data_IF_281886223640
#
_entry.id   IF_281886223640
#
_cell.length_a   1.000
_cell.length_b   1.000
_cell.length_c   1.000
_cell.angle_alpha   90.00
_cell.angle_beta   90.00
_cell.angle_gamma   90.00
#
_symmetry.space_group_name_H-M   'P 1'
#
loop_
_entity.id
_entity.type
_entity.pdbx_description
1 polymer ?
#
# COMPACT_ATOMS: atom_id res chain seq x y z
N UNK A 1 -23.46 -59.04 -45.87
CA UNK A 1 -23.40 -57.39 -47.05
C UNK A 1 -23.97 -56.80 -46.01
N UNK A 2 -23.26 -55.93 -45.90
CA UNK A 2 -23.55 -54.25 -45.00
C UNK A 2 -24.51 -54.14 -44.46
N UNK A 3 -24.55 -53.53 -43.18
CA UNK A 3 -24.07 -52.28 -42.87
C UNK A 3 -25.05 -51.46 -41.71
N UNK A 4 -24.16 -51.23 -40.71
CA UNK A 4 -25.11 -50.25 -39.41
C UNK A 4 -24.23 -50.24 -38.22
N UNK A 5 -23.57 -49.34 -38.39
CA UNK A 5 -22.86 -48.49 -36.88
C UNK A 5 -23.24 -47.78 -36.08
N UNK A 6 -23.23 -47.57 -35.03
CA UNK A 6 -23.80 -46.83 -34.03
C UNK A 6 -23.94 -47.36 -32.70
N UNK A 7 -23.27 -47.51 -31.81
CA UNK A 7 -23.25 -47.52 -30.28
C UNK A 7 -22.52 -46.73 -29.45
N UNK A 8 -22.99 -45.49 -29.24
CA UNK A 8 -21.82 -44.26 -28.31
C UNK A 8 -21.10 -44.79 -27.59
N UNK A 9 -19.63 -44.27 -27.46
CA UNK A 9 -18.85 -44.94 -26.07
C UNK A 9 -18.84 -43.78 -25.28
N UNK A 10 -19.81 -43.96 -24.17
CA UNK A 10 -19.94 -43.31 -23.39
C UNK A 10 -18.55 -42.29 -22.40
N UNK A 11 -17.91 -41.86 -22.65
CA UNK A 11 -16.70 -41.51 -22.35
C UNK A 11 -17.09 -40.73 -20.82
N UNK A 12 -16.34 -41.26 -19.74
CA UNK A 12 -16.38 -40.74 -18.29
C UNK A 12 -15.64 -39.53 -18.47
N UNK A 13 -16.67 -38.33 -17.78
CA UNK A 13 -15.82 -37.10 -17.70
C UNK A 13 -16.40 -36.81 -16.12
N UNK A 14 -15.74 -37.35 -15.20
CA UNK A 14 -15.73 -36.94 -14.20
C UNK A 14 -15.25 -35.47 -13.74
N UNK A 15 -15.98 -34.70 -13.70
CA UNK A 15 -15.64 -33.23 -13.49
C UNK A 15 -14.53 -33.14 -11.92
N UNK A 16 -13.35 -32.83 -12.65
CA UNK A 16 -12.65 -32.52 -10.79
C UNK A 16 -12.97 -31.44 -10.21
N UNK A 17 -13.06 -31.62 -9.46
CA UNK A 17 -14.07 -30.73 -8.15
C UNK A 17 -12.96 -30.02 -7.73
N UNK A 18 -12.90 -28.96 -7.73
CA UNK A 18 -12.05 -27.71 -7.07
C UNK A 18 -11.82 -28.45 -5.66
N UNK A 19 -10.66 -28.96 -5.42
CA UNK A 19 -9.82 -29.05 -4.18
C UNK A 19 -8.64 -28.42 -3.42
N UNK A 20 -8.60 -27.15 -3.89
CA UNK A 20 -7.62 -25.73 -3.30
C UNK A 20 -8.59 -24.59 -2.08
N UNK A 21 -9.61 -24.39 -2.91
CA UNK A 21 -10.27 -23.07 -3.10
C UNK A 21 -11.31 -23.26 -1.94
N UNK A 22 -11.39 -24.25 -0.57
CA UNK A 22 -12.18 -24.02 0.48
C UNK A 22 -11.59 -23.52 1.97
N UNK A 23 -10.20 -24.17 1.77
CA UNK A 23 -9.18 -24.40 3.05
C UNK A 23 -8.60 -23.54 2.80
N UNK A 24 -7.95 -23.02 1.55
CA UNK A 24 -6.79 -21.20 1.16
C UNK A 24 -8.46 -20.41 1.80
N UNK A 25 -9.32 -20.51 1.48
CA UNK A 25 -10.19 -19.53 2.04
C UNK A 25 -10.56 -18.96 2.57
N UNK A 26 -10.68 -19.99 3.70
CA UNK A 26 -10.47 -19.90 5.42
C UNK A 26 -9.91 -19.51 5.90
N UNK A 27 -8.67 -20.18 5.74
CA UNK A 27 -7.05 -19.34 6.45
C UNK A 27 -6.61 -17.78 5.51
N UNK A 28 -7.12 -17.63 4.90
CA UNK A 28 -7.22 -16.06 4.52
C UNK A 28 -7.39 -15.61 4.96
N UNK A 29 -9.09 -15.77 5.18
CA UNK A 29 -10.08 -15.27 6.10
C UNK A 29 -9.31 -14.98 7.52
N UNK A 30 -9.22 -16.10 8.12
CA UNK A 30 -8.56 -15.67 9.57
C UNK A 30 -7.15 -15.33 9.69
N UNK A 31 -6.78 -15.08 8.82
CA UNK A 31 -5.06 -14.17 8.74
C UNK A 31 -5.72 -12.47 8.96
N UNK A 32 -6.78 -12.52 7.65
CA UNK A 32 -7.00 -11.24 7.29
C UNK A 32 -8.08 -10.46 8.40
N UNK A 33 -8.38 -11.32 9.83
CA UNK A 33 -9.32 -11.31 10.43
C UNK A 33 -8.35 -11.21 11.84
N UNK A 34 -7.04 -11.79 11.68
CA UNK A 34 -6.22 -11.24 12.86
C UNK A 34 -5.21 -10.13 12.91
N UNK A 35 -5.37 -9.56 11.19
CA UNK A 35 -4.61 -8.28 11.10
C UNK A 35 -4.93 -7.22 11.04
N UNK A 36 -6.70 -7.31 10.65
CA UNK A 36 -7.44 -6.42 11.25
C UNK A 36 -7.93 -5.88 12.46
N UNK A 37 -8.08 -6.95 13.47
CA UNK A 37 -8.09 -7.00 14.77
C UNK A 37 -6.72 -6.39 15.36
N UNK A 38 -5.01 -6.85 14.64
CA UNK A 38 -4.22 -6.30 15.24
C UNK A 38 -4.12 -4.38 15.18
N UNK A 39 -4.46 -4.00 13.47
CA UNK A 39 -4.58 -2.73 13.28
C UNK A 39 -5.51 -2.45 14.37
N UNK A 40 -7.01 -2.70 14.53
CA UNK A 40 -8.05 -1.93 15.75
C UNK A 40 -7.17 -2.06 17.04
N UNK A 41 -6.23 -2.64 17.57
CA UNK A 41 -5.49 -2.22 18.44
C UNK A 41 -4.42 -1.06 18.71
N UNK A 42 -3.50 -1.61 17.42
CA UNK A 42 -2.99 -0.12 17.07
C UNK A 42 -3.42 1.14 17.08
N UNK A 43 -4.85 1.31 16.18
CA UNK A 43 -5.43 2.14 16.54
C UNK A 43 -5.71 2.70 18.27
N UNK A 44 -6.56 1.98 19.05
CA UNK A 44 -7.12 2.18 20.16
C UNK A 44 -5.73 2.69 21.44
N UNK A 45 -5.10 1.04 21.41
CA UNK A 45 -4.16 0.87 22.80
C UNK A 45 -2.97 0.67 22.52
N UNK A 46 -2.53 1.27 20.95
CA UNK A 46 -0.67 1.68 20.40
C UNK A 46 -0.40 -0.16 20.75
N UNK A 47 1.33 0.40 20.25
CA UNK A 47 1.82 -1.22 20.01
C UNK A 47 2.35 -1.85 21.51
N UNK A 48 1.96 -0.64 22.52
CA UNK A 48 1.99 -1.73 23.89
C UNK A 48 0.86 -2.78 24.21
N UNK A 49 -0.39 -2.84 23.96
CA UNK A 49 -1.69 -3.43 23.68
C UNK A 49 -1.85 -4.22 22.86
N UNK A 50 -1.25 -4.46 21.69
CA UNK A 50 -0.53 -5.42 20.47
C UNK A 50 -0.25 -6.78 21.06
N UNK A 51 -0.81 -7.54 22.24
CA UNK A 51 -0.47 -8.98 22.82
C UNK A 51 -1.27 -9.64 22.02
N UNK A 52 -0.68 -11.02 21.59
CA UNK A 52 -1.05 -12.06 21.00
C UNK A 52 -2.43 -12.71 21.68
N UNK A 53 -2.58 -12.31 22.76
CA UNK A 53 -4.06 -13.01 23.60
C UNK A 53 -5.19 -11.91 23.28
N UNK A 54 -4.29 -10.37 23.37
CA UNK A 54 -5.39 -9.56 22.94
C UNK A 54 -5.83 -9.11 21.07
N UNK A 55 -4.38 -9.68 20.45
CA UNK A 55 -5.39 -9.98 18.96
C UNK A 55 -5.97 -10.79 18.91
N UNK A 56 -5.85 -12.36 19.72
CA UNK A 56 -7.22 -13.29 19.34
C UNK A 56 -8.50 -12.52 20.10
N UNK A 57 -8.21 -11.83 20.97
CA UNK A 57 -9.49 -11.95 21.42
C UNK A 57 -10.35 -10.83 20.26
N UNK A 58 -9.70 -9.34 19.78
CA UNK A 58 -10.21 -8.69 19.30
C UNK A 58 -10.11 -9.29 17.53
N UNK A 59 -10.00 -10.23 17.04
CA UNK A 59 -10.03 -10.86 15.85
C UNK A 59 -11.22 -11.69 16.07
N UNK A 60 -11.88 -12.49 16.94
CA UNK A 60 -12.56 -13.41 17.25
C UNK A 60 -11.94 -15.39 17.00
N UNK A 61 -10.78 -14.74 17.42
CA UNK A 61 -10.22 -15.95 16.82
C UNK A 61 -9.69 -16.80 18.26
N UNK A 62 -9.55 -18.34 18.24
CA UNK A 62 -8.63 -18.83 19.48
C UNK A 62 -7.10 -18.13 19.70
N UNK A 63 -6.49 -18.42 20.85
CA UNK A 63 -5.31 -17.89 20.86
C UNK A 63 -4.33 -19.42 20.31
N UNK A 64 -4.78 -20.48 20.14
CA UNK A 64 -4.34 -21.40 19.54
C UNK A 64 -4.63 -21.51 18.03
N UNK A 65 -5.76 -21.16 17.63
CA UNK A 65 -5.80 -20.73 16.19
C UNK A 65 -4.68 -19.59 16.00
N UNK A 66 -4.51 -18.94 16.52
CA UNK A 66 -3.63 -17.47 15.93
C UNK A 66 -1.98 -18.42 16.09
N UNK A 67 -2.32 -19.20 16.97
CA UNK A 67 -0.64 -19.73 17.26
C UNK A 67 -0.25 -21.16 15.68
N UNK A 68 -1.66 -21.00 15.11
CA UNK A 68 -1.12 -21.70 13.53
C UNK A 68 -0.77 -21.45 12.93
N UNK A 69 -1.02 -19.75 12.78
CA UNK A 69 -0.40 -18.99 11.40
C UNK A 69 0.80 -17.93 11.95
N UNK A 70 1.02 -17.71 12.93
CA UNK A 70 1.37 -16.76 13.47
C UNK A 70 2.77 -17.30 15.20
N UNK A 71 3.65 -17.41 14.71
CA UNK A 71 4.39 -18.23 16.14
C UNK A 71 4.52 -17.03 17.36
N UNK A 72 4.52 -15.55 16.86
CA UNK A 72 4.78 -14.62 18.21
C UNK A 72 4.01 -13.32 17.38
N UNK A 73 3.79 -12.46 18.35
CA UNK A 73 3.45 -11.19 18.09
C UNK A 73 4.51 -10.38 17.13
N UNK A 74 5.80 -10.29 16.36
CA UNK A 74 6.12 -9.92 15.42
C UNK A 74 6.18 -10.70 14.47
N UNK A 75 5.86 -11.47 14.32
CA UNK A 75 5.41 -11.89 12.99
C UNK A 75 4.04 -11.80 12.29
N UNK A 76 3.09 -11.12 13.00
CA UNK A 76 1.76 -11.02 13.02
C UNK A 76 2.09 -9.31 12.40
N UNK A 77 3.09 -8.43 13.12
CA UNK A 77 3.46 -6.90 12.46
C UNK A 77 3.87 -6.81 11.66
N UNK A 78 4.78 -8.00 11.29
CA UNK A 78 5.55 -8.36 10.09
C UNK A 78 4.46 -8.58 8.87
N UNK A 79 3.50 -9.23 9.09
CA UNK A 79 2.84 -9.90 7.95
C UNK A 79 1.73 -8.62 7.26
N UNK A 80 1.22 -8.16 8.69
CA UNK A 80 0.63 -6.65 8.72
C UNK A 80 0.97 -6.01 7.93
N UNK A 81 2.76 -5.23 8.14
CA UNK A 81 3.41 -4.63 7.37
C UNK A 81 3.51 -4.90 5.75
N UNK A 82 3.66 -6.51 5.71
CA UNK A 82 3.90 -6.62 4.27
C UNK A 82 2.43 -6.48 4.00
N UNK A 83 1.49 -6.55 4.53
CA UNK A 83 -0.16 -6.04 3.41
C UNK A 83 -0.20 -4.77 3.30
N UNK A 84 0.50 -3.65 4.40
CA UNK A 84 0.03 -2.77 3.92
C UNK A 84 1.17 -1.96 2.80
N UNK A 85 2.20 -2.28 2.47
CA UNK A 85 3.29 -2.70 1.47
C UNK A 85 2.86 -3.03 0.61
N UNK A 86 1.94 -3.47 0.47
CA UNK A 86 1.42 -4.42 -0.78
C UNK A 86 0.29 -3.40 -1.53
N UNK A 87 -0.53 -3.58 0.15
CA UNK A 87 -1.89 -1.98 -0.73
C UNK A 87 -1.19 -0.83 -1.38
N UNK A 88 -0.27 0.03 -1.16
CA UNK A 88 0.18 0.92 -1.44
C UNK A 88 1.26 0.95 -2.92
N UNK A 89 1.47 -0.10 -2.80
CA UNK A 89 2.24 -0.47 -4.41
C UNK A 89 1.25 -0.63 -5.08
N UNK A 90 0.23 -1.57 -5.28
CA UNK A 90 -0.66 -1.76 -5.93
C UNK A 90 -1.56 -0.48 -6.00
N UNK A 91 -2.39 0.37 -4.82
CA UNK A 91 -3.00 1.35 -5.10
C UNK A 91 -2.30 2.40 -6.11
N UNK A 92 -0.43 2.70 -6.09
CA UNK A 92 -0.05 3.36 -6.80
C UNK A 92 0.27 3.07 -8.06
N UNK A 93 0.63 1.33 -8.66
CA UNK A 93 0.40 0.91 -9.83
C UNK A 93 -0.45 1.14 -10.48
N UNK A 94 -1.90 0.70 -9.47
CA UNK A 94 -2.89 1.05 -10.63
C UNK A 94 -3.25 2.50 -10.64
N UNK A 95 -2.85 3.42 -10.02
CA UNK A 95 -3.23 5.10 -10.40
C UNK A 95 -2.19 5.49 -11.73
N UNK A 96 -0.88 4.92 -11.49
CA UNK A 96 0.03 5.20 -12.85
C UNK A 96 0.18 4.82 -14.00
N UNK A 97 -0.39 3.15 -14.01
CA UNK A 97 -0.91 2.48 -14.96
C UNK A 97 -2.13 2.59 -15.86
N UNK A 98 -2.85 2.75 -14.77
CA UNK A 98 -4.43 2.22 -15.81
C UNK A 98 -5.39 3.64 -15.86
N UNK A 99 -4.69 4.80 -15.15
CA UNK A 99 -5.86 6.14 -15.48
C UNK A 99 -4.89 7.03 -16.33
N UNK A 100 -5.50 7.78 -17.02
CA UNK A 100 -5.44 8.86 -17.90
C UNK A 100 -5.57 9.93 -16.94
N UNK A 101 -4.64 10.64 -16.79
CA UNK A 101 -4.46 12.23 -16.45
C UNK A 101 -4.38 13.18 -17.15
N UNK A 102 -4.93 14.45 -17.03
CA UNK A 102 -4.94 15.79 -18.12
C UNK A 102 -4.02 16.13 -17.53
N UNK A 103 -3.55 16.82 -16.75
CA UNK A 103 -2.24 17.53 -16.39
C UNK A 103 -1.41 16.34 -15.46
N UNK A 104 -0.11 17.00 -15.02
CA UNK A 104 0.58 16.48 -14.42
C UNK A 104 -0.03 16.73 -12.76
N UNK A 105 -0.57 17.95 -12.47
CA UNK A 105 -0.68 18.61 -10.88
C UNK A 105 -2.20 17.66 -10.23
N UNK A 106 -3.20 17.38 -11.55
CA UNK A 106 -4.09 16.32 -11.06
C UNK A 106 -3.71 14.75 -10.81
N UNK A 107 -2.84 14.32 -11.49
CA UNK A 107 -1.78 12.91 -11.13
C UNK A 107 -1.23 13.51 -9.57
N UNK A 108 -0.29 14.11 -9.48
CA UNK A 108 0.54 14.21 -8.21
C UNK A 108 -0.66 14.76 -7.16
N UNK A 109 -2.05 15.18 -7.16
CA UNK A 109 -3.03 15.79 -5.79
C UNK A 109 -3.51 14.15 -5.75
N UNK A 110 -3.94 13.62 -7.06
CA UNK A 110 -4.53 12.31 -6.88
C UNK A 110 -3.51 10.95 -6.06
N UNK A 111 -2.75 11.24 -6.44
CA UNK A 111 -1.60 10.33 -5.79
C UNK A 111 -1.58 10.37 -4.32
N UNK A 112 -0.94 12.17 -4.14
CA UNK A 112 -0.74 11.94 -2.60
C UNK A 112 -2.34 11.87 -1.88
N UNK A 113 -2.99 12.72 -2.01
CA UNK A 113 -4.69 12.12 -1.51
C UNK A 113 -5.03 11.38 -1.49
N UNK A 114 -4.32 10.20 -1.94
CA UNK A 114 -4.88 9.10 -1.91
C UNK A 114 -3.76 8.23 -0.96
N UNK A 115 -2.60 8.30 -0.96
CA UNK A 115 -1.71 7.83 0.28
C UNK A 115 -1.95 8.64 1.30
N UNK A 116 -2.31 9.92 1.34
CA UNK A 116 -2.79 10.40 2.76
C UNK A 116 -4.06 9.45 3.40
N UNK A 117 -5.17 9.01 2.70
CA UNK A 117 -6.57 8.42 2.64
C UNK A 117 -5.80 7.20 3.28
N UNK A 118 -4.75 6.46 2.60
CA UNK A 118 -4.46 5.25 3.15
C UNK A 118 -3.95 5.13 4.23
N UNK A 119 -3.08 5.91 4.87
CA UNK A 119 -2.48 6.88 6.28
C UNK A 119 -3.25 7.15 7.03
N UNK A 120 -4.45 7.53 6.75
CA UNK A 120 -6.04 8.22 7.91
C UNK A 120 -6.79 7.07 8.09
N UNK A 121 -6.76 5.89 7.43
CA UNK A 121 -7.90 5.40 7.71
C UNK A 121 -7.26 4.06 8.73
N UNK A 122 -5.77 4.34 9.19
CA UNK A 122 -5.28 3.40 10.24
C UNK A 122 -4.14 4.00 10.88
N UNK A 123 -4.46 4.94 11.57
CA UNK A 123 -3.63 6.41 11.75
C UNK A 123 -2.77 5.72 13.25
N UNK A 124 -2.87 4.88 13.80
CA UNK A 124 -2.50 3.78 14.63
C UNK A 124 -1.44 3.36 14.49
N UNK A 125 -1.40 2.35 13.05
CA UNK A 125 -0.69 1.74 12.38
C UNK A 125 0.13 2.45 12.11
N UNK A 126 0.17 3.56 11.26
CA UNK A 126 1.35 4.56 10.76
C UNK A 126 1.79 5.26 11.66
N UNK A 127 1.35 5.42 12.93
CA UNK A 127 2.24 6.20 14.12
C UNK A 127 3.07 5.04 14.21
N UNK A 128 2.64 3.65 14.62
CA UNK A 128 3.82 2.55 15.31
C UNK A 128 4.75 2.49 14.22
N UNK A 129 4.63 2.34 12.93
CA UNK A 129 5.72 2.65 11.80
C UNK A 129 6.29 3.28 11.67
N UNK A 130 5.73 4.77 12.11
CA UNK A 130 6.78 6.04 11.83
C UNK A 130 7.73 6.15 12.89
N UNK A 131 7.22 5.97 14.44
CA UNK A 131 7.97 5.46 16.13
C UNK A 131 8.63 4.99 16.11
N UNK A 132 8.71 3.64 15.91
CA UNK A 132 9.53 2.40 15.82
C UNK A 132 10.03 2.13 14.60
N UNK A 133 10.06 2.66 13.17
CA UNK A 133 10.63 2.40 12.38
C UNK A 133 10.37 0.30 11.94
N UNK A 134 11.39 0.36 11.05
CA UNK A 134 12.26 -0.15 10.92
C UNK A 134 12.72 -1.31 12.02
N UNK A 135 12.43 -1.04 13.27
CA UNK A 135 12.75 -1.89 14.75
C UNK A 135 12.37 -3.47 14.34
N UNK A 136 11.27 -3.67 13.79
CA UNK A 136 10.29 -4.61 14.24
C UNK A 136 10.64 -5.54 13.12
N UNK A 137 10.70 -4.93 11.97
CA UNK A 137 11.03 -5.44 10.91
C UNK A 137 12.47 -5.56 10.33
N UNK A 138 13.01 -6.62 9.75
CA UNK A 138 14.20 -6.42 9.57
C UNK A 138 14.30 -5.78 8.76
N UNK A 139 15.93 -4.40 8.72
CA UNK A 139 16.13 -3.44 7.74
C UNK A 139 15.62 -3.52 6.45
N UNK A 140 16.23 -4.73 5.87
CA UNK A 140 15.93 -5.32 4.46
C UNK A 140 14.98 -5.29 3.95
N UNK A 141 13.54 -5.57 4.83
CA UNK A 141 12.17 -5.24 4.12
C UNK A 141 12.07 -4.10 3.58
N UNK A 142 12.15 -3.36 4.78
CA UNK A 142 12.09 -1.87 4.74
C UNK A 142 12.21 -1.24 3.07
N UNK A 143 13.73 -1.39 3.17
CA UNK A 143 14.95 -0.77 2.23
C UNK A 143 14.38 -1.54 0.67
N UNK A 144 13.64 -2.83 1.14
CA UNK A 144 13.20 -3.07 -0.11
C UNK A 144 11.73 -2.71 -0.99
N UNK A 145 11.12 -2.44 -0.15
CA UNK A 145 9.77 -1.83 -0.02
C UNK A 145 9.93 -0.27 -0.84
N UNK A 146 10.96 0.04 0.13
CA UNK A 146 11.09 1.71 -0.99
C UNK A 146 11.49 1.60 -1.70
N UNK A 147 12.58 0.93 -2.66
CA UNK A 147 13.18 0.42 -3.50
C UNK A 147 12.26 0.32 -4.52
N UNK A 148 11.10 -0.75 -3.86
CA UNK A 148 10.47 -0.95 -5.12
C UNK A 148 9.61 0.48 -5.47
N UNK A 149 9.39 1.35 -4.46
CA UNK A 149 8.22 2.38 -4.89
C UNK A 149 9.17 3.39 -5.59
N UNK A 150 10.59 3.46 -5.21
CA UNK A 150 11.27 4.65 -6.12
C UNK A 150 11.51 3.98 -7.23
N UNK A 151 11.11 2.96 -7.78
CA UNK A 151 11.22 2.14 -9.28
C UNK A 151 10.35 2.06 -9.97
N UNK A 152 9.44 2.33 -9.02
CA UNK A 152 7.69 2.57 -9.67
C UNK A 152 7.33 4.11 -10.41
N UNK A 153 7.86 4.72 -9.60
CA UNK A 153 7.65 5.79 -9.72
C UNK A 153 9.30 6.59 -10.79
N UNK A 154 10.20 5.71 -10.89
CA UNK A 154 11.03 5.95 -11.92
C UNK A 154 10.85 5.63 -13.20
N UNK A 155 9.78 3.95 -13.13
CA UNK A 155 9.50 3.56 -14.44
C UNK A 155 8.44 4.61 -14.97
N UNK A 156 7.69 5.01 -13.92
CA UNK A 156 6.23 6.24 -14.73
C UNK A 156 7.09 7.49 -15.11
N UNK A 157 7.81 7.85 -14.64
CA UNK A 157 8.78 9.29 -14.74
C UNK A 157 9.56 8.94 -16.35
N UNK A 158 9.98 8.03 -16.68
CA UNK A 158 10.58 7.27 -17.92
C UNK A 158 9.57 6.95 -19.12
N UNK A 159 8.51 6.75 -18.71
CA UNK A 159 7.68 6.71 -19.64
C UNK A 159 5.97 7.27 -19.90
N UNK A 160 6.14 8.66 -18.98
CA UNK A 160 5.11 9.53 -19.46
C UNK A 160 5.29 10.40 -20.50
N UNK A 161 4.34 10.83 -21.00
CA UNK A 161 3.93 12.12 -21.72
C UNK A 161 4.43 13.10 -21.22
N UNK A 162 4.14 13.83 -20.02
CA UNK A 162 4.47 14.52 -19.11
C UNK A 162 6.16 15.22 -19.22
N UNK A 163 6.16 16.44 -19.91
CA UNK A 163 7.48 17.06 -19.84
C UNK A 163 8.27 17.56 -18.46
N UNK A 164 8.68 16.43 -18.06
CA UNK A 164 9.69 16.19 -16.70
C UNK A 164 11.09 17.00 -16.79
N UNK A 165 11.31 17.84 -16.30
CA UNK A 165 12.60 18.63 -16.49
C UNK A 165 14.15 17.62 -16.17
N UNK A 166 13.56 16.86 -14.76
CA UNK A 166 15.07 16.54 -14.23
C UNK A 166 15.77 15.05 -14.93
N UNK A 167 16.82 15.69 -15.88
CA UNK A 167 17.42 14.51 -16.29
C UNK A 167 17.73 13.04 -15.35
N UNK A 168 17.81 13.42 -14.11
CA UNK A 168 17.90 11.83 -13.39
C UNK A 168 16.77 10.89 -13.03
N UNK A 169 15.94 10.19 -13.60
CA UNK A 169 14.70 10.37 -13.17
C UNK A 169 14.92 9.71 -11.62
N UNK A 170 15.66 8.76 -11.68
CA UNK A 170 16.01 7.95 -9.87
C UNK A 170 16.19 8.72 -8.99
N UNK A 171 16.82 9.69 -9.02
CA UNK A 171 17.18 10.99 -8.34
C UNK A 171 16.01 11.87 -8.01
N UNK A 172 15.15 11.88 -8.99
CA UNK A 172 13.94 12.13 -8.84
C UNK A 172 13.09 11.95 -7.75
N UNK A 173 12.82 10.49 -8.71
CA UNK A 173 11.83 9.74 -7.98
C UNK A 173 11.85 9.35 -6.20
N UNK A 174 13.77 8.87 -6.24
CA UNK A 174 14.07 9.16 -5.07
C UNK A 174 13.60 10.51 -3.81
N UNK A 175 13.84 11.46 -4.61
CA UNK A 175 13.30 12.94 -3.70
C UNK A 175 12.03 12.90 -3.38
N UNK A 176 11.52 12.70 -4.48
CA UNK A 176 9.61 12.74 -4.35
C UNK A 176 9.30 11.94 -3.47
N UNK A 177 9.48 10.71 -3.67
CA UNK A 177 8.80 9.43 -2.51
C UNK A 177 9.36 9.68 -0.85
N UNK A 178 10.89 10.26 -0.93
CA UNK A 178 11.24 10.39 0.79
C UNK A 178 10.57 11.94 1.17
N UNK A 179 10.37 12.92 0.24
CA UNK A 179 9.90 14.12 0.42
C UNK A 179 8.02 13.75 1.02
N UNK A 180 7.75 13.59 0.16
CA UNK A 180 5.96 12.90 0.23
C UNK A 180 5.79 12.05 1.74
N UNK A 181 6.61 10.85 1.96
CA UNK A 181 6.46 10.13 2.63
C UNK A 181 6.91 10.55 4.29
N UNK A 182 8.29 11.64 4.33
CA UNK A 182 8.52 11.89 5.66
C UNK A 182 7.56 12.75 6.06
N UNK A 183 7.76 14.12 5.22
CA UNK A 183 5.97 15.04 5.98
C UNK A 183 4.71 14.61 5.95
N UNK A 184 4.22 13.37 5.13
CA UNK A 184 3.31 12.66 5.81
C UNK A 184 3.25 12.24 7.47
N UNK A 185 4.31 11.24 7.38
CA UNK A 185 4.72 10.57 8.58
C UNK A 185 5.13 11.64 9.72
N UNK A 186 5.73 13.20 9.42
CA UNK A 186 5.75 13.64 10.61
C UNK A 186 4.28 14.60 10.65
N UNK A 187 3.03 14.96 9.78
CA UNK A 187 2.05 15.19 10.14
C UNK A 187 1.02 14.53 11.03
N UNK A 188 1.26 12.98 10.91
CA UNK A 188 0.97 12.07 11.80
C UNK A 188 1.25 12.12 13.04
N UNK A 189 2.58 12.06 13.33
CA UNK A 189 3.50 12.62 14.47
C UNK A 189 3.27 13.79 15.54
N UNK A 190 3.43 14.69 14.58
CA UNK A 190 3.35 15.90 15.34
C UNK A 190 1.75 16.88 15.23
N UNK A 191 1.04 16.19 14.66
CA UNK A 191 -0.51 16.77 14.46
C UNK A 191 -0.36 18.23 14.04
N UNK A 192 0.08 19.08 13.23
CA UNK A 192 0.59 20.42 13.27
C UNK A 192 -0.79 21.42 13.42
N UNK A 193 -0.87 22.40 14.48
CA UNK A 193 -2.39 23.13 14.52
C UNK A 193 -2.41 23.69 12.93
N UNK A 194 -3.33 23.67 12.67
CA UNK A 194 -3.79 24.85 11.65
C UNK A 194 -3.26 24.06 10.27
N UNK A 195 -2.77 22.78 9.98
CA UNK A 195 -2.38 22.28 8.74
C UNK A 195 -3.70 20.89 8.50
N UNK A 196 -4.18 20.79 7.97
CA UNK A 196 -5.37 20.48 7.04
C UNK A 196 -4.79 19.28 6.31
N UNK A 197 -5.49 18.38 6.51
CA UNK A 197 -5.53 17.30 4.82
C UNK A 197 -5.61 17.69 3.86
N UNK A 198 -6.24 19.07 3.40
CA UNK A 198 -6.31 19.57 2.07
C UNK A 198 -4.86 20.85 1.88
N UNK A 199 -4.75 21.09 2.69
CA UNK A 199 -3.89 22.22 3.27
C UNK A 199 -1.81 21.04 2.59
N UNK A 200 -2.35 20.07 3.25
CA UNK A 200 -0.74 19.54 3.26
C UNK A 200 -0.99 18.58 1.78
N UNK A 201 -2.14 18.28 0.98
CA UNK A 201 -2.06 17.93 0.32
C UNK A 201 -1.60 18.30 -1.11
N UNK A 202 -2.50 19.98 -0.78
CA UNK A 202 -2.11 20.87 -1.79
C UNK A 202 -0.35 21.33 -1.84
N UNK A 203 0.32 21.34 -0.46
CA UNK A 203 1.73 22.02 -0.53
C UNK A 203 2.61 20.97 -1.21
N UNK A 204 1.96 19.60 -0.82
CA UNK A 204 3.20 18.56 -1.49
C UNK A 204 2.85 18.22 -3.14
N UNK A 205 1.83 18.19 -3.33
CA UNK A 205 1.32 18.32 -5.03
C UNK A 205 2.37 19.98 -5.63
N UNK A 206 2.56 21.09 -4.98
CA UNK A 206 2.78 21.63 -5.65
C UNK A 206 4.40 21.96 -5.29
N UNK A 207 5.13 20.98 -4.25
CA UNK A 207 6.21 20.66 -3.72
C UNK A 207 6.68 19.74 -5.03
N UNK A 208 5.99 18.65 -5.49
CA UNK A 208 6.19 17.64 -6.48
C UNK A 208 6.14 18.23 -8.20
N UNK A 209 5.06 18.59 -7.82
CA UNK A 209 5.08 19.52 -9.57
C UNK A 209 6.03 20.29 -10.61
N UNK A 210 6.25 21.74 -8.90
CA UNK A 210 7.47 22.24 -9.12
C UNK A 210 9.02 21.83 -9.51
N UNK A 211 8.99 20.58 -8.54
CA UNK A 211 10.16 19.62 -8.26
C UNK A 211 10.32 19.14 -9.96
N UNK A 212 9.22 18.79 -10.92
CA UNK A 212 9.34 17.46 -12.30
C UNK A 212 9.88 18.32 -12.77
N UNK A 213 8.29 19.16 -12.96
CA UNK A 213 8.42 20.48 -13.96
C UNK A 213 8.78 21.75 -14.28
N UNK A 214 9.00 22.37 -12.89
CA UNK A 214 9.61 23.99 -13.11
C UNK A 214 8.67 24.49 -12.82
N UNK A 215 8.24 25.81 -11.66
CA UNK A 215 7.29 26.67 -11.20
C UNK A 215 6.61 27.06 -12.63
N UNK A 216 5.30 27.40 -12.33
CA UNK A 216 4.36 27.65 -13.56
C UNK A 216 5.00 29.13 -13.96
N UNK A 217 5.50 29.10 -15.28
CA UNK A 217 5.67 30.77 -15.77
C UNK A 217 5.34 31.89 -15.41
N UNK A 218 6.16 32.49 -14.34
CA UNK A 218 5.47 33.35 -13.74
C UNK A 218 4.81 34.43 -14.82
N UNK A 219 3.57 35.04 -14.90
CA UNK A 219 2.69 35.68 -15.00
C UNK A 219 3.61 37.01 -14.84
N UNK A 220 4.33 37.39 -15.84
CA UNK A 220 5.00 38.32 -16.06
C UNK A 220 4.29 40.04 -15.92
N UNK A 221 4.39 40.68 -14.72
CA UNK A 221 3.78 41.67 -14.62
C UNK A 221 4.02 42.42 -15.86
N UNK A 222 3.40 43.15 -16.44
CA UNK A 222 3.18 44.05 -17.92
C UNK A 222 3.60 44.93 -17.23
N UNK A 223 4.80 46.14 -17.16
CA UNK A 223 5.04 47.26 -17.46
C UNK A 223 4.58 47.71 -18.32
#
# INVERSE_FOLDING_TARGET
MRNGFGFVVNTKARKKTARKAPVQSRSRATVDAILDGCVRILDQEGLVGATTSRIAEVSGVSVGSLYQYFENRDSILNALQDREFARTSEMLQGLLLTRKFESERELAYTVISSLLDLYRASPGLHRVLALEGLRVAPTDRVQAFDHKIVEILRAFLEMTSFQILRKNRHAAAFVIYHSVRATMLAAILEEPAGITDEVLVEELTDLVVTHLIGAPPSQGSAK
#
